data_IF_703518568111
#
_entry.id   IF_703518568111
#
_cell.length_a   1.000
_cell.length_b   1.000
_cell.length_c   1.000
_cell.angle_alpha   90.00
_cell.angle_beta   90.00
_cell.angle_gamma   90.00
#
_symmetry.space_group_name_H-M   'P 1'
#
loop_
_entity.id
_entity.type
_entity.pdbx_description
1 polymer ?
#
# COMPACT_ATOMS: atom_id res chain seq x y z
N UNK A 1 19.71 -3.20 -13.24
CA UNK A 1 18.33 -3.71 -13.49
C UNK A 1 18.12 -3.58 -11.78
N UNK A 2 19.19 -4.03 -10.88
CA UNK A 2 19.17 -4.11 -9.29
C UNK A 2 18.37 -2.31 -8.58
N UNK A 3 19.18 -1.20 -9.39
CA UNK A 3 19.18 0.14 -8.78
C UNK A 3 18.08 0.33 -8.92
N UNK A 4 16.84 0.20 -9.85
CA UNK A 4 15.17 0.25 -9.41
C UNK A 4 14.36 -0.37 -8.43
N UNK A 5 14.85 -1.16 -8.12
CA UNK A 5 14.19 -1.87 -7.29
C UNK A 5 14.80 -1.20 -5.82
N UNK A 6 15.90 -0.22 -5.21
CA UNK A 6 16.88 -0.07 -4.00
C UNK A 6 16.08 1.36 -4.27
N UNK A 7 16.20 2.05 -5.75
CA UNK A 7 15.57 3.41 -5.52
C UNK A 7 14.04 4.05 -5.10
N UNK A 8 13.42 2.81 -6.02
CA UNK A 8 12.20 2.81 -5.66
C UNK A 8 11.35 3.31 -4.21
N UNK A 9 11.67 2.85 -2.87
CA UNK A 9 11.30 3.02 -1.65
C UNK A 9 11.75 4.28 -1.10
N UNK A 10 13.08 5.44 -1.90
CA UNK A 10 13.44 6.62 -1.70
C UNK A 10 12.96 8.06 -1.24
N UNK A 11 12.02 7.89 -2.43
CA UNK A 11 11.26 9.01 -2.60
C UNK A 11 10.05 9.25 -1.78
N UNK A 12 10.08 7.52 -0.79
CA UNK A 12 8.57 7.98 0.12
C UNK A 12 9.15 8.29 1.86
N UNK A 13 10.46 7.75 1.49
CA UNK A 13 11.56 8.25 2.94
C UNK A 13 11.64 9.45 2.82
N UNK A 14 12.51 9.77 1.85
CA UNK A 14 12.50 11.56 1.69
C UNK A 14 11.86 12.32 2.13
N UNK A 15 10.08 11.90 1.74
CA UNK A 15 8.75 12.79 2.05
C UNK A 15 8.37 12.69 3.11
N UNK A 16 8.59 11.50 3.71
CA UNK A 16 8.19 11.63 4.92
C UNK A 16 9.36 12.22 6.00
N UNK A 17 10.53 12.25 5.75
CA UNK A 17 11.45 13.06 6.89
C UNK A 17 10.98 14.42 6.33
N UNK A 18 11.12 14.84 5.19
CA UNK A 18 10.91 16.31 4.66
C UNK A 18 9.80 16.99 5.95
N UNK A 19 8.52 15.91 5.53
CA UNK A 19 7.44 15.96 6.48
C UNK A 19 8.09 16.18 8.00
N UNK A 20 8.38 15.96 8.48
CA UNK A 20 8.91 15.45 9.80
C UNK A 20 9.60 17.00 10.15
N UNK A 21 10.89 17.25 9.24
CA UNK A 21 11.21 17.98 9.84
C UNK A 21 11.03 19.33 10.15
N UNK A 22 9.58 19.66 9.96
CA UNK A 22 8.92 21.14 10.29
C UNK A 22 9.05 21.42 11.87
N UNK A 23 9.44 22.00 12.45
CA UNK A 23 9.31 22.27 13.97
C UNK A 23 7.61 22.07 14.26
N UNK A 24 7.78 21.91 15.49
CA UNK A 24 6.34 21.87 16.21
C UNK A 24 6.51 22.12 17.76
N UNK A 25 5.32 23.26 18.13
CA UNK A 25 4.71 23.56 19.33
C UNK A 25 4.23 22.18 19.95
N UNK A 26 3.83 22.17 21.69
CA UNK A 26 3.58 21.22 21.94
C UNK A 26 1.84 21.63 21.59
N UNK A 27 1.24 20.10 21.26
CA UNK A 27 -0.63 20.03 21.34
C UNK A 27 -1.38 21.01 22.67
N UNK A 28 -0.60 21.31 23.45
CA UNK A 28 -1.36 21.33 25.32
C UNK A 28 -1.10 23.01 24.97
N UNK A 29 -0.12 23.73 23.70
CA UNK A 29 0.03 25.54 24.11
C UNK A 29 -1.17 26.25 22.94
N UNK A 30 -1.92 25.36 22.52
CA UNK A 30 -3.45 25.42 21.50
C UNK A 30 -3.54 25.61 20.19
N UNK A 31 -4.27 25.73 20.13
CA UNK A 31 -4.91 25.92 18.25
C UNK A 31 -3.78 26.59 17.47
N UNK A 32 -3.81 28.00 18.00
CA UNK A 32 -3.37 28.69 17.23
C UNK A 32 -1.86 29.37 17.48
N UNK A 33 -1.24 28.25 18.75
CA UNK A 33 0.91 28.14 18.60
C UNK A 33 1.20 27.40 17.42
N UNK A 34 -0.42 26.00 17.73
CA UNK A 34 0.24 25.50 16.19
C UNK A 34 -0.65 25.83 14.95
N UNK A 35 -0.30 26.71 14.51
CA UNK A 35 -0.17 27.60 12.92
C UNK A 35 0.04 26.74 12.07
N UNK A 36 1.37 26.24 12.19
CA UNK A 36 2.31 25.64 11.11
C UNK A 36 1.94 24.17 11.11
N UNK A 37 1.38 23.91 11.77
CA UNK A 37 0.42 21.95 11.54
C UNK A 37 -0.20 22.32 11.20
N UNK A 38 -1.34 23.52 10.87
CA UNK A 38 -2.32 23.21 9.90
C UNK A 38 -2.04 24.01 8.59
N UNK A 39 -0.70 24.64 8.45
CA UNK A 39 -0.31 24.99 6.86
C UNK A 39 0.03 23.33 6.79
N UNK A 40 0.79 22.61 7.48
CA UNK A 40 1.12 21.23 7.06
C UNK A 40 0.40 20.37 6.64
N UNK A 41 -0.89 20.13 7.50
CA UNK A 41 -1.91 19.18 6.80
C UNK A 41 -2.13 19.56 5.78
N UNK A 42 -2.59 21.30 5.55
CA UNK A 42 -2.88 21.30 4.47
C UNK A 42 -2.23 21.31 2.78
N UNK A 43 -0.67 21.47 2.95
CA UNK A 43 0.03 20.76 1.82
C UNK A 43 0.20 19.44 1.71
N UNK A 44 -0.03 18.49 2.97
CA UNK A 44 -0.51 17.11 2.99
C UNK A 44 -1.24 16.47 2.18
N UNK A 45 -2.57 17.38 2.47
CA UNK A 45 -3.31 17.21 2.17
C UNK A 45 -4.11 17.14 0.65
N UNK A 46 -3.61 18.29 0.46
CA UNK A 46 -2.97 18.82 -1.24
C UNK A 46 -2.28 18.09 -2.11
N UNK A 47 -1.54 17.60 -1.52
CA UNK A 47 -0.26 16.50 -1.92
C UNK A 47 -1.33 15.29 -2.19
N UNK A 48 -1.32 14.68 -1.53
CA UNK A 48 -2.06 13.78 -1.00
C UNK A 48 -3.49 13.81 -2.38
N UNK A 49 -4.15 14.04 -1.96
CA UNK A 49 -5.73 14.32 -2.47
C UNK A 49 -5.37 14.94 -4.63
N UNK A 50 -4.11 15.87 -4.52
CA UNK A 50 -3.77 16.03 -6.19
C UNK A 50 -3.13 14.84 -6.77
N UNK A 51 -2.33 13.63 -6.29
CA UNK A 51 -1.51 12.54 -6.51
C UNK A 51 -2.72 11.46 -6.54
N UNK A 52 -3.95 11.15 -5.69
CA UNK A 52 -5.26 10.68 -5.48
C UNK A 52 -5.53 10.66 -6.93
N UNK A 53 -6.02 11.87 -7.39
CA UNK A 53 -6.64 12.38 -8.69
C UNK A 53 -6.23 11.63 -9.97
N UNK A 54 -4.86 12.50 -9.48
CA UNK A 54 -3.95 11.82 -10.78
C UNK A 54 -4.41 10.47 -11.61
N UNK A 55 -4.28 9.29 -10.28
CA UNK A 55 -3.94 8.30 -10.59
C UNK A 55 -5.26 7.17 -10.68
N UNK A 56 -6.91 8.30 -10.36
CA UNK A 56 -7.96 8.22 -10.92
C UNK A 56 -8.22 8.15 -12.20
N UNK A 57 -7.43 9.26 -13.12
CA UNK A 57 -7.11 9.48 -14.83
C UNK A 57 -6.46 8.51 -15.60
N UNK A 58 -5.27 8.33 -14.77
CA UNK A 58 -4.12 7.87 -15.36
C UNK A 58 -5.05 5.78 -15.54
N UNK A 59 -6.11 5.69 -14.62
CA UNK A 59 -7.02 4.19 -14.59
C UNK A 59 -8.28 4.20 -15.39
N UNK A 60 -8.20 5.98 -15.67
CA UNK A 60 -9.68 5.78 -16.84
C UNK A 60 -8.77 6.48 -18.14
N UNK A 61 -8.60 6.01 -19.20
CA UNK A 61 -8.02 6.45 -20.40
C UNK A 61 -9.44 7.49 -20.84
N UNK A 62 -10.54 7.30 -20.65
CA UNK A 62 -11.58 7.91 -21.22
C UNK A 62 -11.49 9.45 -20.48
N UNK A 63 -11.11 9.01 -19.39
CA UNK A 63 -11.39 10.52 -18.56
C UNK A 63 -10.12 11.88 -18.91
N UNK A 64 -9.88 12.45 -19.35
CA UNK A 64 -9.46 13.67 -19.52
C UNK A 64 -8.70 14.27 -18.39
N UNK A 65 -8.41 13.94 -17.43
CA UNK A 65 -8.13 14.14 -16.46
C UNK A 65 -6.49 15.19 -16.31
N UNK A 66 -6.29 16.05 -16.75
CA UNK A 66 -5.48 17.09 -16.83
C UNK A 66 -5.46 17.57 -15.39
N UNK A 67 -3.56 17.82 -14.88
CA UNK A 67 -3.15 18.17 -13.73
C UNK A 67 -3.76 19.42 -13.22
N UNK A 68 -4.48 20.52 -13.93
CA UNK A 68 -5.28 21.42 -13.27
C UNK A 68 -6.47 21.16 -12.56
N UNK A 69 -6.96 20.19 -12.94
CA UNK A 69 -7.68 19.45 -11.84
C UNK A 69 -7.76 19.09 -10.80
N UNK A 70 -6.94 18.40 -10.67
CA UNK A 70 -6.03 17.82 -9.69
C UNK A 70 -5.26 18.80 -8.79
N UNK A 71 -4.75 19.55 -9.30
CA UNK A 71 -4.00 20.95 -8.83
C UNK A 71 -5.16 21.67 -8.00
N UNK A 72 -6.49 22.05 -8.65
CA UNK A 72 -7.90 22.65 -7.71
C UNK A 72 -8.53 21.48 -6.97
N UNK A 73 -8.94 20.32 -7.20
CA UNK A 73 -8.80 19.42 -6.41
C UNK A 73 -8.11 19.53 -4.84
N UNK A 74 -7.30 18.96 -5.01
CA UNK A 74 -5.99 19.22 -3.99
C UNK A 74 -6.23 20.09 -2.78
N UNK A 75 -6.17 21.77 -3.54
CA UNK A 75 -6.32 22.99 -3.34
C UNK A 75 -7.73 22.94 -2.07
N UNK A 76 -8.43 22.92 -2.94
CA UNK A 76 -10.22 22.76 -2.37
C UNK A 76 -10.23 21.76 -1.12
N UNK A 77 -9.61 20.43 -1.38
CA UNK A 77 -10.14 19.49 -0.51
C UNK A 77 -9.05 20.02 0.75
N UNK A 78 -8.04 20.20 0.56
CA UNK A 78 -7.08 20.84 1.48
C UNK A 78 -7.17 21.63 2.47
N UNK A 79 -8.13 23.04 1.45
CA UNK A 79 -8.25 24.10 2.36
C UNK A 79 -9.32 23.59 3.89
N UNK A 80 -10.40 22.21 2.93
CA UNK A 80 -11.63 22.39 3.44
C UNK A 80 -10.85 21.35 4.60
N UNK A 81 -10.32 20.45 4.38
CA UNK A 81 -9.56 19.55 6.04
C UNK A 81 -8.96 20.21 7.02
N UNK A 82 -8.33 21.63 6.36
CA UNK A 82 -7.32 22.32 7.82
C UNK A 82 -8.23 23.06 8.13
N UNK A 83 -9.44 23.98 7.40
CA UNK A 83 -10.19 25.10 8.43
C UNK A 83 -11.17 24.00 9.30
N UNK A 84 -12.15 22.39 8.95
CA UNK A 84 -12.68 22.00 9.42
C UNK A 84 -11.73 21.61 10.79
N UNK A 85 -10.56 20.99 10.64
CA UNK A 85 -9.53 20.41 11.99
C UNK A 85 -9.70 21.78 12.66
N UNK A 86 -8.73 22.77 12.12
CA UNK A 86 -8.80 24.33 13.32
C UNK A 86 -10.12 24.71 13.74
N UNK A 87 -11.40 24.51 13.41
CA UNK A 87 -12.29 25.45 13.49
C UNK A 87 -13.07 24.06 14.56
N UNK A 88 -12.80 23.22 14.59
CA UNK A 88 -12.93 21.97 15.97
C UNK A 88 -11.87 22.34 16.65
N UNK A 89 -10.89 22.50 16.40
CA UNK A 89 -9.76 22.62 17.28
C UNK A 89 -10.28 24.00 18.23
N UNK A 90 -11.04 25.12 17.70
CA UNK A 90 -10.97 26.26 18.10
C UNK A 90 -12.30 26.28 19.25
N UNK A 91 -13.24 25.49 18.79
CA UNK A 91 -14.95 25.22 19.29
C UNK A 91 -14.60 24.37 20.02
N UNK A 92 -13.87 23.81 20.05
CA UNK A 92 -13.92 22.66 20.98
C UNK A 92 -13.18 21.71 21.81
N UNK A 93 -11.92 21.61 21.24
CA UNK A 93 -10.97 20.98 21.95
C UNK A 93 -9.43 20.64 20.86
N UNK A 94 -8.31 21.06 21.28
CA UNK A 94 -7.13 20.57 20.52
C UNK A 94 -6.20 20.04 21.17
N UNK A 95 -5.59 18.87 21.01
CA UNK A 95 -5.49 18.21 19.39
C UNK A 95 -7.24 17.52 19.49
N UNK A 96 -7.71 17.36 18.07
CA UNK A 96 -9.05 17.11 17.92
C UNK A 96 -8.97 15.77 18.12
N UNK A 97 -9.59 15.00 18.78
CA UNK A 97 -9.87 13.70 18.44
C UNK A 97 -10.24 12.74 17.44
N UNK A 98 -9.26 11.99 16.80
CA UNK A 98 -9.42 11.36 15.89
C UNK A 98 -9.22 12.22 14.64
N UNK A 99 -8.88 13.31 14.61
CA UNK A 99 -8.30 14.22 13.52
C UNK A 99 -8.40 14.06 11.86
N UNK A 100 -7.92 12.72 12.35
CA UNK A 100 -7.75 12.13 10.38
C UNK A 100 -8.89 11.96 10.08
N UNK A 101 -9.86 11.08 10.66
CA UNK A 101 -11.26 10.65 10.56
C UNK A 101 -11.91 11.95 10.24
N UNK A 102 -12.04 12.75 11.72
CA UNK A 102 -13.24 13.81 11.40
C UNK A 102 -12.79 14.76 10.39
N UNK A 103 -11.71 15.03 9.93
CA UNK A 103 -11.30 15.65 8.76
C UNK A 103 -11.46 14.84 7.02
N UNK A 104 -11.83 13.78 7.15
CA UNK A 104 -11.91 12.99 6.16
C UNK A 104 -13.20 13.32 5.20
N UNK A 105 -14.33 13.24 5.77
CA UNK A 105 -15.50 13.54 5.35
C UNK A 105 -15.82 15.06 4.77
N UNK A 106 -15.31 16.21 5.07
CA UNK A 106 -15.18 17.62 4.28
C UNK A 106 -14.39 17.43 3.30
N UNK A 107 -13.28 16.39 3.02
CA UNK A 107 -12.18 16.39 1.99
C UNK A 107 -13.01 15.63 0.83
N UNK A 108 -13.68 14.45 1.54
CA UNK A 108 -14.49 13.86 0.35
C UNK A 108 -15.83 14.61 -0.26
N UNK A 109 -16.08 15.14 0.51
CA UNK A 109 -17.28 16.11 0.11
C UNK A 109 -16.94 17.15 -1.01
N UNK A 110 -15.48 17.45 -1.25
CA UNK A 110 -15.36 18.52 -1.83
C UNK A 110 -14.98 18.17 -2.92
N UNK A 111 -14.32 16.57 -2.81
CA UNK A 111 -13.84 15.71 -4.20
C UNK A 111 -15.14 15.34 -4.57
N UNK A 112 -16.30 15.02 -4.29
CA UNK A 112 -17.24 14.85 -5.02
C UNK A 112 -18.05 15.98 -5.37
N UNK A 113 -18.28 16.99 -5.02
CA UNK A 113 -18.55 18.64 -5.63
C UNK A 113 -17.77 18.81 -6.50
N UNK A 114 -16.15 18.51 -6.70
CA UNK A 114 -14.87 18.80 -8.01
C UNK A 114 -15.78 18.20 -8.83
N UNK A 115 -15.52 17.01 -8.58
CA UNK A 115 -15.96 15.19 -9.66
C UNK A 115 -17.08 16.27 -10.61
N UNK A 116 -18.11 16.23 -9.55
CA UNK A 116 -19.57 16.27 -10.23
C UNK A 116 -19.40 17.24 -10.96
N UNK A 117 -18.97 18.59 -10.46
CA UNK A 117 -18.84 19.89 -11.46
C UNK A 117 -17.93 19.80 -12.72
N UNK A 118 -16.57 19.11 -13.12
CA UNK A 118 -15.97 19.00 -14.00
C UNK A 118 -16.44 17.89 -15.08
N UNK A 119 -16.56 16.94 -14.48
CA UNK A 119 -16.99 15.38 -15.11
C UNK A 119 -18.75 15.44 -15.21
N UNK A 120 -19.52 15.84 -14.12
CA UNK A 120 -20.77 15.14 -14.28
C UNK A 120 -21.51 15.51 -15.58
N UNK A 121 -21.37 16.20 -16.66
CA UNK A 121 -21.82 15.82 -17.89
C UNK A 121 -21.19 14.99 -18.82
N UNK A 122 -20.07 14.79 -18.59
CA UNK A 122 -19.65 13.53 -19.48
C UNK A 122 -20.18 12.02 -19.27
N UNK A 123 -20.28 12.44 -17.57
CA UNK A 123 -20.62 11.02 -16.95
C UNK A 123 -22.05 10.53 -17.29
N UNK A 124 -22.74 11.62 -17.58
CA UNK A 124 -24.46 11.09 -18.02
C UNK A 124 -24.26 11.22 -19.46
N UNK A 125 -23.27 11.38 -20.21
CA UNK A 125 -23.08 11.24 -21.45
C UNK A 125 -22.27 9.78 -21.93
N UNK A 126 -21.66 9.52 -21.32
CA UNK A 126 -21.17 7.93 -21.65
C UNK A 126 -20.82 6.67 -20.76
N UNK A 127 -21.76 6.06 -20.80
CA UNK A 127 -21.68 4.96 -19.88
C UNK A 127 -20.83 3.71 -19.71
N UNK A 128 -19.85 4.05 -20.27
CA UNK A 128 -18.88 3.18 -20.50
C UNK A 128 -17.63 4.28 -19.83
N UNK A 129 -17.30 5.58 -19.24
CA UNK A 129 -16.91 6.56 -18.49
C UNK A 129 -17.24 6.15 -17.39
N UNK A 130 -18.81 6.21 -17.12
CA UNK A 130 -19.48 6.19 -16.01
C UNK A 130 -19.24 4.13 -15.01
N UNK A 131 -18.71 3.45 -16.02
CA UNK A 131 -18.27 2.15 -15.57
C UNK A 131 -17.01 2.31 -14.82
N UNK A 132 -15.88 2.82 -16.18
CA UNK A 132 -14.44 2.72 -15.84
C UNK A 132 -14.80 3.67 -14.15
N UNK A 133 -15.35 5.01 -13.81
CA UNK A 133 -15.23 5.32 -12.76
C UNK A 133 -16.02 4.71 -11.62
N UNK A 134 -17.06 4.16 -11.82
CA UNK A 134 -17.19 3.17 -10.48
C UNK A 134 -16.77 2.39 -10.11
N UNK A 135 -15.77 1.38 -11.05
CA UNK A 135 -14.68 0.61 -10.74
C UNK A 135 -13.79 1.25 -9.68
N UNK A 136 -13.07 2.57 -10.52
CA UNK A 136 -12.30 3.25 -9.60
C UNK A 136 -12.70 4.07 -8.25
N UNK A 137 -14.10 4.36 -8.13
CA UNK A 137 -14.66 4.49 -6.78
C UNK A 137 -15.07 3.82 -5.78
N UNK A 138 -14.56 2.54 -6.19
CA UNK A 138 -14.98 1.01 -5.27
C UNK A 138 -13.83 0.68 -4.95
N UNK A 139 -12.45 1.22 -6.35
CA UNK A 139 -10.99 0.68 -5.61
C UNK A 139 -10.68 1.73 -4.81
N UNK A 140 -11.13 2.94 -4.52
CA UNK A 140 -10.81 4.15 -3.82
C UNK A 140 -11.48 4.11 -2.51
N UNK A 141 -12.68 3.33 -2.58
CA UNK A 141 -14.00 3.00 -1.49
C UNK A 141 -13.36 1.70 -0.63
N UNK A 142 -12.54 0.86 -1.16
CA UNK A 142 -11.36 0.38 -0.82
C UNK A 142 -10.38 0.57 0.40
N UNK A 143 -9.50 1.15 -0.53
CA UNK A 143 -8.07 2.28 0.27
C UNK A 143 -8.51 2.76 1.43
N UNK A 144 -9.91 3.59 1.07
CA UNK A 144 -10.38 4.27 2.47
C UNK A 144 -10.40 3.79 3.04
N UNK A 145 -11.31 2.81 2.94
CA UNK A 145 -11.98 1.84 4.37
C UNK A 145 -10.36 1.13 5.21
N UNK A 146 -9.18 0.63 4.07
CA UNK A 146 -8.09 0.15 4.86
C UNK A 146 -7.47 1.09 5.72
N UNK A 147 -7.45 2.60 5.04
CA UNK A 147 -6.74 3.65 5.98
C UNK A 147 -7.76 3.61 7.77
N UNK A 148 -8.53 3.02 7.44
CA UNK A 148 -9.76 3.71 8.89
C UNK A 148 -10.00 2.29 9.90
N UNK A 149 -9.34 0.36 8.57
CA UNK A 149 -9.71 -0.72 9.60
C UNK A 149 -8.29 -0.93 10.51
N UNK A 150 -7.25 -0.62 9.72
CA UNK A 150 -6.36 -1.06 10.18
C UNK A 150 -5.41 -0.31 11.43
N UNK A 151 -5.72 1.26 12.21
CA UNK A 151 -5.28 1.98 12.71
C UNK A 151 -6.54 1.40 13.78
N UNK A 152 -7.82 1.24 13.81
CA UNK A 152 -8.74 0.34 14.59
C UNK A 152 -7.70 -0.89 14.84
N UNK A 153 -7.30 -1.70 13.95
CA UNK A 153 -6.91 -3.39 14.37
C UNK A 153 -5.60 -3.01 15.60
N UNK A 154 -4.80 -1.87 15.26
CA UNK A 154 -3.73 -1.53 15.98
C UNK A 154 -3.90 -0.96 17.02
N UNK A 155 -5.17 -0.59 17.46
CA UNK A 155 -5.44 -0.57 18.71
C UNK A 155 -5.91 -1.61 19.82
N UNK A 156 -6.83 -2.16 18.71
CA UNK A 156 -6.95 -3.57 19.55
C UNK A 156 -5.73 -4.91 19.44
N UNK A 157 -4.78 -4.78 18.83
CA UNK A 157 -3.31 -5.37 19.33
C UNK A 157 -2.58 -4.97 20.59
N UNK A 158 -2.62 -3.45 20.18
CA UNK A 158 -1.98 -2.98 21.29
C UNK A 158 -2.44 -2.94 22.83
N UNK A 159 -4.46 -3.01 22.68
CA UNK A 159 -4.94 -3.03 23.88
C UNK A 159 -5.05 -4.62 24.40
N UNK A 160 -4.62 -5.67 23.65
CA UNK A 160 -4.48 -7.12 24.14
C UNK A 160 -3.07 -7.63 24.61
N UNK A 161 -2.60 -8.25 25.55
CA UNK A 161 -1.30 -8.83 26.09
C UNK A 161 -1.23 -10.61 25.48
N UNK A 162 -0.32 -11.06 25.87
CA UNK A 162 0.01 -13.00 25.85
C UNK A 162 -1.34 -13.62 24.35
N UNK A 163 -1.45 -14.56 25.03
CA UNK A 163 -2.33 -14.92 23.75
C UNK A 163 -3.51 -14.55 22.85
N UNK A 164 -3.76 -13.93 23.71
CA UNK A 164 -5.13 -12.94 23.12
C UNK A 164 -4.43 -12.13 21.53
N UNK A 165 -2.92 -11.25 21.86
CA UNK A 165 -2.49 -10.90 21.14
C UNK A 165 -2.04 -11.28 19.53
N UNK A 166 -1.43 -12.86 20.01
CA UNK A 166 -1.18 -13.75 18.86
C UNK A 166 -2.50 -14.06 18.25
N UNK A 167 -3.79 -14.18 18.88
CA UNK A 167 -5.06 -14.70 18.03
C UNK A 167 -5.36 -13.48 17.21
N UNK A 168 -4.97 -12.32 17.21
CA UNK A 168 -5.32 -11.06 16.97
C UNK A 168 -5.06 -10.92 15.74
N UNK A 169 -3.84 -11.30 15.56
CA UNK A 169 -2.71 -11.54 14.75
C UNK A 169 -3.62 -12.11 13.04
N UNK A 170 -4.24 -13.16 13.45
CA UNK A 170 -5.14 -13.75 12.74
C UNK A 170 -6.30 -12.97 11.78
N UNK A 171 -6.52 -11.91 12.36
CA UNK A 171 -7.12 -11.03 11.29
C UNK A 171 -6.62 -10.54 10.24
N UNK A 172 -5.28 -10.20 10.73
CA UNK A 172 -4.33 -10.18 9.62
C UNK A 172 -4.54 -10.25 8.03
N UNK A 173 -4.69 -11.94 8.46
CA UNK A 173 -5.04 -12.61 7.27
C UNK A 173 -6.22 -12.41 6.33
N UNK A 174 -7.00 -12.07 7.15
CA UNK A 174 -8.85 -11.93 7.04
C UNK A 174 -8.87 -10.36 6.45
N UNK A 175 -8.45 -9.57 7.02
CA UNK A 175 -8.42 -8.35 6.17
C UNK A 175 -8.06 -8.06 4.71
N UNK A 176 -6.78 -9.03 4.62
CA UNK A 176 -5.85 -9.04 3.31
C UNK A 176 -6.87 -9.70 2.17
N UNK A 177 -7.72 -10.52 2.55
CA UNK A 177 -8.42 -11.77 1.74
C UNK A 177 -9.29 -10.85 1.26
N UNK A 178 -10.07 -10.33 2.29
CA UNK A 178 -11.25 -9.33 1.91
C UNK A 178 -11.03 -8.18 1.10
N UNK A 179 -9.81 -7.35 1.75
CA UNK A 179 -9.83 -6.45 0.24
C UNK A 179 -9.00 -6.65 -0.77
N UNK A 180 -8.14 -7.53 -1.03
CA UNK A 180 -7.65 -8.47 -2.28
C UNK A 180 -8.81 -8.79 -3.17
N UNK A 181 -10.49 -9.35 -2.84
CA UNK A 181 -11.77 -9.76 -3.01
C UNK A 181 -12.20 -9.01 -3.84
N UNK A 182 -12.36 -7.34 -2.71
CA UNK A 182 -12.80 -6.46 -3.12
C UNK A 182 -12.39 -5.35 -4.59
N UNK A 183 -10.72 -5.53 -4.34
CA UNK A 183 -10.23 -4.52 -5.12
C UNK A 183 -10.66 -5.69 -6.71
N UNK A 184 -10.09 -7.04 -6.45
CA UNK A 184 -10.15 -7.67 -7.59
C UNK A 184 -11.73 -7.86 -8.22
N UNK A 185 -12.53 -7.69 -7.65
CA UNK A 185 -13.74 -7.50 -8.27
C UNK A 185 -14.27 -6.51 -8.66
N UNK A 186 -13.44 -5.41 -7.89
CA UNK A 186 -14.10 -3.94 -8.58
C UNK A 186 -13.34 -3.44 -9.54
N UNK A 187 -12.54 -4.39 -10.32
CA UNK A 187 -11.25 -4.18 -11.40
C UNK A 187 -11.57 -4.95 -12.56
N UNK A 188 -13.15 -5.81 -12.18
CA UNK A 188 -13.67 -7.00 -13.51
C UNK A 188 -12.55 -7.77 -14.43
N UNK A 189 -12.59 -7.14 -15.86
CA UNK A 189 -11.92 -7.49 -16.46
C UNK A 189 -10.44 -7.11 -17.02
N UNK A 190 -10.07 -6.18 -16.40
CA UNK A 190 -9.39 -5.36 -16.62
C UNK A 190 -8.02 -5.84 -15.73
N UNK A 191 -7.68 -7.42 -16.56
CA UNK A 191 -6.36 -7.83 -15.58
C UNK A 191 -5.37 -7.12 -15.68
N UNK A 192 -4.63 -6.45 -16.64
CA UNK A 192 -3.75 -5.72 -16.80
C UNK A 192 -3.28 -4.82 -15.44
N UNK A 193 -4.13 -4.65 -15.05
CA UNK A 193 -4.65 -3.48 -13.77
C UNK A 193 -4.41 -3.89 -12.41
N UNK A 194 -4.52 -5.30 -12.57
CA UNK A 194 -5.25 -5.89 -11.14
C UNK A 194 -4.46 -6.01 -10.44
N UNK A 195 -2.63 -6.87 -10.77
CA UNK A 195 -1.77 -7.38 -9.62
C UNK A 195 -1.53 -5.90 -9.37
N UNK A 196 -0.70 -5.05 -9.69
CA UNK A 196 -0.56 -3.67 -9.30
C UNK A 196 -1.86 -2.78 -8.75
N UNK A 197 -2.93 -2.89 -8.70
CA UNK A 197 -3.72 -2.70 -7.97
C UNK A 197 -4.17 -3.03 -6.66
N UNK A 198 -4.27 -4.32 -6.53
CA UNK A 198 -4.03 -5.05 -5.45
C UNK A 198 -3.04 -5.12 -4.72
N UNK A 199 -2.16 -4.82 -4.99
CA UNK A 199 -0.57 -5.52 -4.46
C UNK A 199 -0.20 -3.91 -3.62
N UNK A 200 -0.55 -3.36 -4.39
CA UNK A 200 0.21 -1.57 -3.95
C UNK A 200 -1.02 -0.91 -3.15
N UNK A 201 -2.15 -1.37 -2.66
CA UNK A 201 -3.37 -1.18 -1.74
C UNK A 201 -3.21 -1.60 -0.69
N UNK A 202 -3.05 -3.59 -1.00
CA UNK A 202 -3.67 -4.39 0.02
C UNK A 202 -2.25 -4.76 0.94
N UNK A 203 -1.20 -4.88 0.12
CA UNK A 203 0.23 -5.11 0.80
C UNK A 203 0.61 -4.21 1.38
N UNK A 204 0.65 -3.23 0.76
CA UNK A 204 1.56 -1.79 1.57
C UNK A 204 0.99 -1.27 3.16
N UNK A 205 0.00 -1.79 2.70
CA UNK A 205 -0.87 -1.19 4.39
C UNK A 205 -0.06 -2.70 5.49
N UNK A 206 -0.63 -3.86 4.79
CA UNK A 206 -0.27 -5.30 5.59
C UNK A 206 0.89 -5.44 5.97
N UNK A 207 1.49 -4.93 5.47
CA UNK A 207 3.62 -4.70 5.16
C UNK A 207 3.77 -3.67 6.49
N UNK A 208 3.19 -2.56 6.36
CA UNK A 208 3.23 -1.46 7.20
C UNK A 208 2.91 -1.92 8.49
N UNK A 209 1.82 -2.32 8.71
CA UNK A 209 1.00 -3.02 9.90
C UNK A 209 1.83 -3.81 10.61
N UNK A 210 2.12 -4.85 10.00
CA UNK A 210 2.89 -6.04 10.42
C UNK A 210 4.26 -5.93 10.73
N UNK A 211 4.93 -4.85 10.27
CA UNK A 211 6.44 -3.87 10.80
C UNK A 211 5.66 -3.17 12.16
N UNK A 212 4.46 -2.18 12.07
CA UNK A 212 4.29 -1.69 13.16
C UNK A 212 4.02 -2.82 14.56
N UNK A 213 3.46 -3.95 14.09
CA UNK A 213 2.80 -4.97 15.07
C UNK A 213 3.93 -5.59 15.66
N UNK A 214 5.12 -5.82 15.06
CA UNK A 214 6.75 -6.74 15.46
C UNK A 214 7.15 -5.76 16.03
N UNK A 215 6.94 -4.03 16.16
CA UNK A 215 7.72 -3.10 17.13
C UNK A 215 7.27 -2.61 18.31
N UNK A 216 5.88 -3.37 18.16
CA UNK A 216 4.92 -2.92 19.95
C UNK A 216 4.49 -4.04 20.29
N UNK A 217 5.23 -5.27 19.95
CA UNK A 217 4.97 -6.84 20.49
C UNK A 217 5.13 -7.06 21.59
N UNK A 218 4.51 -7.18 22.85
CA UNK A 218 4.67 -7.16 24.25
C UNK A 218 5.95 -8.38 24.39
N UNK A 219 6.01 -9.47 23.74
CA UNK A 219 6.77 -10.39 23.89
C UNK A 219 8.10 -11.19 22.50
N UNK A 220 8.64 -11.76 22.25
CA UNK A 220 9.18 -12.22 21.33
C UNK A 220 8.23 -13.29 21.00
N UNK A 221 7.66 -13.69 21.46
CA UNK A 221 6.52 -15.19 21.27
C UNK A 221 5.52 -14.81 20.12
N UNK A 222 5.20 -13.16 20.09
CA UNK A 222 4.12 -12.59 19.22
C UNK A 222 4.66 -12.72 18.00
N UNK A 223 5.88 -12.07 17.95
CA UNK A 223 6.72 -11.58 16.38
C UNK A 223 7.10 -12.99 16.51
N UNK A 224 7.71 -14.41 17.10
CA UNK A 224 7.76 -15.19 15.97
C UNK A 224 6.54 -15.73 15.73
N UNK A 225 5.23 -16.22 16.40
CA UNK A 225 4.05 -16.34 15.85
C UNK A 225 3.65 -15.80 14.64
N UNK A 226 3.96 -14.33 14.27
CA UNK A 226 3.42 -13.18 13.12
C UNK A 226 4.70 -13.95 11.62
N UNK A 227 6.00 -13.71 12.38
CA UNK A 227 6.73 -14.66 11.35
C UNK A 227 6.40 -15.86 10.38
N UNK A 228 5.90 -17.23 11.69
CA UNK A 228 5.45 -18.06 11.56
C UNK A 228 4.13 -18.71 10.65
N UNK A 229 3.40 -17.82 10.79
CA UNK A 229 2.39 -17.41 9.83
C UNK A 229 2.28 -17.07 8.50
N UNK A 230 3.00 -15.93 8.32
CA UNK A 230 3.60 -15.50 7.22
C UNK A 230 4.98 -16.61 6.46
N UNK A 231 5.41 -17.36 7.06
CA UNK A 231 6.42 -18.44 6.58
C UNK A 231 5.34 -18.91 6.08
N UNK A 232 4.06 -20.09 6.29
CA UNK A 232 2.62 -20.90 6.32
C UNK A 232 2.10 -20.06 4.86
N UNK A 233 1.78 -19.34 4.77
CA UNK A 233 1.16 -17.91 4.17
C UNK A 233 2.05 -18.35 2.11
N UNK A 234 3.54 -18.08 2.67
CA UNK A 234 4.10 -18.60 1.83
C UNK A 234 4.49 -19.94 1.07
N UNK A 235 5.12 -20.62 2.03
CA UNK A 235 4.73 -21.82 1.95
C UNK A 235 3.77 -22.42 0.91
N UNK A 236 2.46 -22.10 1.54
CA UNK A 236 1.22 -22.37 0.67
C UNK A 236 1.22 -21.89 -0.73
N UNK A 237 1.56 -20.67 -0.69
CA UNK A 237 1.66 -19.91 -1.64
C UNK A 237 2.28 -20.60 -3.09
N UNK A 238 3.52 -20.90 -2.90
CA UNK A 238 4.64 -21.44 -3.92
C UNK A 238 4.17 -22.48 -4.18
N UNK A 239 4.11 -23.70 -2.83
CA UNK A 239 2.80 -24.72 -3.48
C UNK A 239 1.64 -24.71 -4.37
N UNK A 240 0.84 -23.63 -4.56
CA UNK A 240 0.08 -23.48 -5.64
C UNK A 240 0.91 -23.26 -6.96
N UNK A 241 1.81 -22.05 -6.96
CA UNK A 241 2.17 -21.78 -7.94
C UNK A 241 2.99 -22.87 -8.42
N UNK A 242 3.86 -23.80 -7.84
CA UNK A 242 4.41 -25.25 -8.67
C UNK A 242 3.51 -25.75 -8.61
N UNK A 243 2.17 -25.64 -8.54
CA UNK A 243 0.97 -26.77 -8.99
C UNK A 243 0.87 -26.04 -10.55
N UNK A 244 0.23 -24.53 -10.24
CA UNK A 244 0.04 -24.06 -11.48
C UNK A 244 0.90 -23.95 -12.33
N UNK A 245 2.53 -23.54 -12.59
CA UNK A 245 3.62 -24.07 -13.37
C UNK A 245 3.24 -25.51 -14.08
N UNK A 246 3.18 -26.52 -13.09
CA UNK A 246 3.20 -27.77 -13.68
C UNK A 246 2.46 -27.84 -14.67
N UNK A 247 0.84 -27.97 -14.23
CA UNK A 247 0.02 -27.44 -15.03
C UNK A 247 0.15 -27.16 -16.53
N UNK A 248 0.60 -25.77 -16.33
CA UNK A 248 1.23 -25.30 -17.57
C UNK A 248 2.31 -25.67 -18.78
N UNK A 249 3.20 -26.31 -18.28
CA UNK A 249 4.06 -26.95 -18.65
C UNK A 249 3.69 -28.18 -19.45
N UNK A 250 2.98 -29.00 -18.40
CA UNK A 250 1.78 -30.16 -19.29
C UNK A 250 1.38 -30.07 -20.22
N UNK A 251 0.78 -28.96 -20.20
CA UNK A 251 -0.19 -28.49 -21.28
C UNK A 251 0.22 -28.41 -22.53
N UNK A 252 1.51 -27.31 -22.24
CA UNK A 252 2.51 -26.63 -23.46
C UNK A 252 2.98 -28.31 -24.15
N UNK A 253 3.32 -29.32 -23.23
CA UNK A 253 4.07 -30.43 -23.56
C UNK A 253 2.97 -31.16 -24.60
N UNK A 254 1.33 -31.08 -24.23
CA UNK A 254 0.84 -31.77 -24.63
C UNK A 254 0.27 -30.66 -26.06
N UNK A 255 0.39 -30.10 -26.27
CA UNK A 255 0.32 -29.25 -27.43
C UNK A 255 0.96 -29.37 -28.49
N UNK A 256 2.38 -29.69 -28.69
CA UNK A 256 3.57 -29.74 -28.72
C UNK A 256 4.13 -30.97 -29.70
N UNK A 257 2.87 -32.23 -28.92
CA UNK A 257 2.60 -33.48 -29.51
C UNK A 257 1.68 -34.17 -30.90
N UNK A 258 2.17 -33.18 -32.05
CA UNK A 258 2.02 -33.39 -33.61
C UNK A 258 2.52 -33.12 -34.30
N UNK A 259 3.10 -33.92 -35.25
CA UNK A 259 3.62 -35.38 -35.15
C UNK A 259 5.21 -34.52 -36.09
N UNK A 260 6.43 -35.24 -35.72
CA UNK A 260 7.51 -35.28 -35.93
C UNK A 260 7.53 -34.92 -37.40
N UNK A 261 8.35 -34.13 -37.83
CA UNK A 261 9.33 -33.71 -39.15
C UNK A 261 9.42 -32.59 -39.27
N UNK A 262 10.18 -31.42 -39.15
CA UNK A 262 10.60 -30.47 -39.13
C UNK A 262 11.87 -30.55 -39.12
N UNK A 263 12.88 -30.70 -40.34
CA UNK A 263 14.55 -30.88 -40.27
C UNK A 263 14.89 -29.44 -40.09
N UNK A 264 15.75 -29.75 -39.42
CA UNK A 264 16.97 -27.66 -39.16
C UNK A 264 16.83 -27.30 -40.62
N UNK A 265 16.70 -26.13 -40.80
CA UNK A 265 17.28 -25.00 -41.70
C UNK A 265 16.69 -23.39 -40.57
N UNK A 266 18.09 -22.81 -40.06
CA UNK A 266 17.11 -21.48 -39.96
C UNK A 266 16.71 -20.59 -40.34
N UNK A 267 15.98 -20.00 -39.47
CA UNK A 267 15.08 -19.03 -40.29
C UNK A 267 13.97 -18.70 -38.78
N UNK A 268 14.08 -17.68 -38.46
CA UNK A 268 12.86 -17.27 -37.18
C UNK A 268 11.22 -17.59 -37.56
N UNK A 269 11.27 -18.69 -37.27
CA UNK A 269 9.78 -19.25 -37.56
C UNK A 269 8.38 -18.83 -36.46
N UNK A 270 7.40 -18.23 -37.62
CA UNK A 270 6.79 -17.29 -37.06
C UNK A 270 5.87 -18.54 -36.12
N UNK A 271 5.09 -17.84 -35.13
CA UNK A 271 4.59 -18.37 -34.13
C UNK A 271 2.80 -18.85 -35.45
N UNK A 272 2.93 -18.24 -36.05
CA UNK A 272 1.53 -18.19 -37.29
C UNK A 272 1.91 -19.86 -37.75
N UNK A 273 3.27 -20.62 -38.13
CA UNK A 273 3.52 -21.54 -38.81
C UNK A 273 3.15 -22.60 -38.13
N UNK A 274 3.24 -22.90 -36.63
CA UNK A 274 3.26 -24.29 -36.02
C UNK A 274 1.87 -24.25 -35.06
N UNK A 275 1.31 -23.56 -35.00
CA UNK A 275 -0.23 -23.63 -34.02
C UNK A 275 -0.82 -23.33 -34.95
N UNK A 276 -2.49 -23.57 -34.58
CA UNK A 276 -3.86 -23.69 -35.03
C UNK A 276 -4.28 -22.12 -33.94
N UNK A 277 -4.76 -21.43 -34.81
CA UNK A 277 -5.46 -20.36 -34.33
C UNK A 277 -6.03 -20.74 -32.87
N UNK A 278 -6.57 -21.61 -32.80
CA UNK A 278 -7.29 -22.19 -31.28
C UNK A 278 -5.93 -22.64 -30.46
N UNK A 279 -5.06 -23.27 -30.86
CA UNK A 279 -3.75 -23.67 -30.35
C UNK A 279 -3.11 -21.83 -29.45
N UNK A 280 -2.45 -21.19 -30.72
CA UNK A 280 -2.01 -20.09 -30.77
C UNK A 280 -2.99 -19.04 -29.18
N UNK A 281 -4.28 -19.21 -29.51
CA UNK A 281 -5.06 -18.41 -28.52
C UNK A 281 -4.87 -18.83 -27.06
N UNK A 282 -4.55 -20.58 -26.98
CA UNK A 282 -4.54 -21.52 -25.42
C UNK A 282 -3.10 -20.78 -24.92
N UNK A 283 -2.15 -21.01 -25.75
CA UNK A 283 -0.72 -20.58 -25.45
C UNK A 283 -0.51 -19.47 -24.88
N UNK A 284 -1.06 -18.49 -25.78
CA UNK A 284 -1.23 -17.07 -24.94
C UNK A 284 -1.91 -16.83 -24.06
N UNK A 285 -3.51 -16.99 -24.06
CA UNK A 285 -4.17 -17.26 -22.82
C UNK A 285 -3.65 -17.45 -21.34
N UNK A 286 -2.39 -18.92 -21.63
CA UNK A 286 -1.72 -19.96 -20.54
C UNK A 286 -0.09 -18.73 -19.90
N UNK A 287 0.38 -17.95 -21.26
CA UNK A 287 1.76 -17.37 -20.90
C UNK A 287 1.27 -16.12 -20.47
N UNK A 288 0.21 -15.70 -20.53
CA UNK A 288 -0.46 -14.40 -20.08
C UNK A 288 -0.98 -14.78 -18.56
N UNK A 289 -1.84 -15.66 -17.89
CA UNK A 289 -2.14 -15.70 -16.78
C UNK A 289 -0.65 -16.60 -16.22
N UNK A 290 0.32 -17.03 -16.62
CA UNK A 290 1.35 -17.42 -16.29
C UNK A 290 2.42 -16.10 -15.73
N UNK A 291 2.28 -14.92 -16.91
CA UNK A 291 3.04 -13.59 -16.38
C UNK A 291 2.41 -13.25 -15.25
N UNK A 292 1.01 -12.76 -15.31
CA UNK A 292 0.25 -12.23 -14.17
C UNK A 292 0.36 -12.88 -12.89
N UNK A 293 0.56 -14.19 -12.25
CA UNK A 293 0.98 -14.62 -11.24
C UNK A 293 2.32 -14.89 -10.86
N UNK A 294 2.98 -14.62 -12.09
CA UNK A 294 4.43 -13.68 -11.44
C UNK A 294 4.94 -12.73 -11.11
N UNK A 295 4.50 -11.73 -11.99
CA UNK A 295 4.54 -10.22 -11.37
C UNK A 295 3.80 -10.22 -10.28
N UNK A 296 2.34 -10.66 -10.25
CA UNK A 296 1.92 -10.80 -8.64
C UNK A 296 3.02 -11.18 -7.45
N UNK A 297 3.18 -12.32 -7.55
CA UNK A 297 4.28 -12.70 -6.49
C UNK A 297 5.74 -12.02 -6.41
N UNK A 298 6.16 -11.43 -7.21
CA UNK A 298 7.37 -11.01 -7.47
C UNK A 298 7.11 -9.85 -6.83
N UNK A 299 5.86 -8.72 -6.96
CA UNK A 299 5.56 -7.94 -5.85
C UNK A 299 5.08 -7.82 -4.98
N UNK A 300 4.83 -8.60 -4.52
CA UNK A 300 4.03 -9.05 -3.17
C UNK A 300 5.48 -8.92 -2.17
N UNK A 301 6.59 -10.04 -2.38
CA UNK A 301 7.59 -10.39 -2.27
C UNK A 301 8.55 -9.17 -1.87
N UNK A 302 8.68 -8.29 -3.19
CA UNK A 302 9.37 -7.23 -3.09
C UNK A 302 9.24 -5.98 -1.71
N UNK A 303 7.74 -5.92 -1.53
CA UNK A 303 6.89 -4.72 -1.10
C UNK A 303 6.90 -5.70 0.26
N UNK A 304 6.93 -6.47 0.55
CA UNK A 304 7.09 -7.36 1.46
C UNK A 304 8.29 -7.29 2.70
N UNK A 305 9.74 -7.03 1.75
CA UNK A 305 10.70 -6.87 1.93
C UNK A 305 11.03 -5.72 2.02
N UNK A 306 10.83 -5.03 1.08
CA UNK A 306 11.04 -2.93 1.13
C UNK A 306 10.67 -2.36 2.48
N UNK A 307 9.02 -2.32 2.67
CA UNK A 307 8.73 -1.81 3.54
C UNK A 307 8.87 -1.82 5.19
N UNK A 308 9.42 -2.65 5.56
CA UNK A 308 9.80 -3.29 7.28
C UNK A 308 11.34 -2.24 7.06
N UNK A 309 11.68 -2.50 6.03
CA UNK A 309 13.25 -1.46 6.05
C UNK A 309 13.09 -0.15 6.20
N UNK A 310 12.29 0.74 5.22
CA UNK A 310 11.89 1.47 4.83
C UNK A 310 11.37 1.86 6.14
N UNK A 311 10.43 1.79 6.87
CA UNK A 311 9.54 2.18 8.35
C UNK A 311 10.71 1.96 9.21
N UNK A 312 11.42 0.55 9.16
CA UNK A 312 12.44 1.08 10.55
C UNK A 312 13.58 2.12 10.14
N UNK A 313 13.88 2.54 8.78
CA UNK A 313 14.94 3.56 8.86
C UNK A 313 14.02 4.78 8.99
N UNK A 314 12.75 5.39 8.67
CA UNK A 314 11.92 6.64 8.95
C UNK A 314 11.70 6.60 10.67
N UNK A 315 11.63 5.13 11.21
CA UNK A 315 11.67 5.18 12.75
C UNK A 315 12.71 5.80 13.38
N UNK A 316 14.19 5.36 13.16
CA UNK A 316 15.66 5.48 13.43
C UNK A 316 15.66 7.06 13.27
N UNK A 317 15.11 7.34 12.03
CA UNK A 317 15.81 9.26 11.73
C UNK A 317 14.26 9.85 12.76
N UNK A 318 13.39 9.85 12.63
CA UNK A 318 12.62 10.27 13.42
C UNK A 318 13.28 10.55 15.18
N UNK A 319 13.63 8.97 15.55
CA UNK A 319 13.77 8.96 16.81
C UNK A 319 15.33 9.94 17.11
N UNK A 320 15.82 10.78 16.08
CA UNK A 320 16.73 11.11 16.41
C UNK A 320 16.37 13.08 15.90
N UNK A 321 15.37 13.04 15.46
CA UNK A 321 14.73 14.25 15.34
C UNK A 321 13.83 14.98 16.62
N UNK A 322 13.53 16.26 16.85
CA UNK A 322 13.05 17.06 17.86
C UNK A 322 11.88 16.84 18.09
N UNK A 323 10.90 16.35 16.61
CA UNK A 323 9.30 15.93 16.87
C UNK A 323 9.55 14.66 17.39
N UNK A 324 10.42 13.79 17.47
CA UNK A 324 10.19 12.95 18.64
C UNK A 324 8.82 12.48 19.50
N UNK A 325 9.14 13.65 20.47
CA UNK A 325 8.24 13.83 21.48
C UNK A 325 6.67 14.10 21.04
N UNK A 326 6.35 14.15 20.24
CA UNK A 326 5.02 13.62 19.47
C UNK A 326 4.73 12.54 18.72
N UNK A 327 5.64 11.70 19.05
CA UNK A 327 4.94 10.62 18.73
C UNK A 327 4.87 9.36 20.49
N UNK A 328 3.78 9.04 20.03
CA UNK A 328 3.95 8.27 21.83
C UNK A 328 4.53 6.91 21.87
N UNK A 329 4.50 6.19 20.66
CA UNK A 329 5.71 5.06 20.63
C UNK A 329 7.34 5.39 20.48
N UNK A 330 7.80 6.54 20.63
CA UNK A 330 8.88 7.29 20.65
C UNK A 330 9.07 8.20 21.47
N UNK A 331 8.29 8.91 22.58
CA UNK A 331 8.43 10.09 23.01
C UNK A 331 9.38 9.18 24.47
N UNK A 332 9.26 8.30 24.51
CA UNK A 332 9.94 8.30 26.12
C UNK A 332 10.69 6.44 25.69
N UNK A 333 11.29 6.18 24.61
CA UNK A 333 11.81 5.05 24.47
C UNK A 333 13.19 4.92 24.70
N UNK A 334 13.80 4.42 25.62
CA UNK A 334 15.43 4.14 25.42
C UNK A 334 16.13 3.54 24.03
N UNK A 335 17.31 3.96 23.78
CA UNK A 335 18.00 3.43 22.59
C UNK A 335 18.28 2.26 22.30
N UNK A 336 18.67 1.17 23.51
CA UNK A 336 18.37 -0.48 23.35
C UNK A 336 16.79 -1.03 23.01
N UNK A 337 15.90 0.02 23.58
CA UNK A 337 14.50 -0.56 23.22
C UNK A 337 14.45 -0.56 21.80
N UNK A 338 14.95 0.46 21.38
CA UNK A 338 14.44 0.92 19.99
C UNK A 338 15.29 0.35 19.18
N UNK A 339 16.52 -0.01 19.30
CA UNK A 339 17.78 -1.35 18.84
C UNK A 339 16.66 -2.55 18.66
N UNK A 340 16.42 -2.75 19.48
CA UNK A 340 15.84 -4.18 19.86
C UNK A 340 14.22 -4.15 19.02
N UNK A 341 13.78 -3.50 19.06
CA UNK A 341 12.41 -3.49 18.19
C UNK A 341 12.76 -3.34 17.04
N UNK A 342 13.48 -2.83 16.48
CA UNK A 342 14.42 -2.20 14.85
C UNK A 342 14.80 -3.72 14.09
N UNK A 343 15.47 -4.04 15.24
CA UNK A 343 16.17 -5.74 15.34
C UNK A 343 15.04 -7.08 14.70
N UNK A 344 13.79 -6.75 15.78
CA UNK A 344 13.11 -7.74 15.52
C UNK A 344 12.35 -7.15 13.63
N UNK A 345 11.96 -6.21 13.49
CA UNK A 345 11.70 -5.89 12.13
C UNK A 345 12.20 -6.28 11.53
N UNK A 346 13.39 -5.84 11.23
CA UNK A 346 15.20 -6.21 10.09
C UNK A 346 15.07 -7.91 10.17
N UNK A 347 15.19 -8.21 11.25
CA UNK A 347 14.84 -9.82 11.37
C UNK A 347 13.97 -10.43 10.56
N UNK A 348 12.25 -9.97 10.51
CA UNK A 348 11.37 -9.88 9.93
C UNK A 348 11.58 -9.96 8.56
N UNK A 349 12.27 -8.67 8.09
CA UNK A 349 12.50 -8.49 6.92
C UNK A 349 13.86 -9.35 6.06
N UNK A 350 14.30 -10.06 6.99
CA UNK A 350 15.44 -10.75 6.67
C UNK A 350 14.99 -12.33 6.06
N UNK A 351 13.98 -12.44 6.75
CA UNK A 351 13.07 -13.86 6.75
C UNK A 351 11.90 -13.64 5.23
N UNK A 352 11.55 -12.60 4.80
CA UNK A 352 10.94 -11.57 3.34
C UNK A 352 11.99 -11.87 2.37
N UNK A 353 13.31 -11.06 2.79
CA UNK A 353 13.92 -11.62 1.97
C UNK A 353 14.41 -12.90 1.64
N UNK A 354 14.42 -13.69 2.14
CA UNK A 354 14.80 -15.43 2.17
C UNK A 354 13.76 -15.40 1.13
N UNK A 355 12.58 -15.09 1.46
CA UNK A 355 11.46 -15.51 0.85
C UNK A 355 11.74 -15.48 -0.56
N UNK A 356 11.73 -13.92 -0.80
CA UNK A 356 11.93 -13.55 -2.07
C UNK A 356 13.33 -14.08 -2.92
N UNK A 357 13.48 -14.55 -2.11
CA UNK A 357 15.29 -15.30 -3.12
C UNK A 357 14.86 -16.38 -3.17
N UNK A 358 13.99 -17.39 -2.72
CA UNK A 358 13.24 -18.54 -2.87
C UNK A 358 12.25 -18.52 -3.70
N UNK A 359 12.15 -17.20 -4.12
CA UNK A 359 10.84 -17.47 -5.13
C UNK A 359 11.48 -17.22 -6.32
N UNK A 360 12.23 -16.18 -6.43
CA UNK A 360 13.14 -15.95 -7.78
C UNK A 360 14.27 -17.19 -8.29
N UNK A 361 14.73 -18.21 -7.31
CA UNK A 361 15.34 -19.22 -7.41
C UNK A 361 14.45 -20.45 -8.02
N UNK A 362 13.19 -20.24 -7.71
CA UNK A 362 12.27 -21.45 -8.54
C UNK A 362 11.78 -21.29 -9.31
N UNK A 363 11.37 -20.20 -9.45
CA UNK A 363 10.52 -19.54 -10.74
C UNK A 363 11.39 -19.51 -11.72
N UNK A 364 13.27 -19.13 -11.57
CA UNK A 364 13.68 -19.52 -12.77
C UNK A 364 14.06 -20.86 -12.80
N UNK A 365 14.56 -21.55 -12.19
CA UNK A 365 14.34 -23.16 -12.08
C UNK A 365 13.38 -23.52 -13.06
N UNK A 366 11.96 -23.40 -12.93
CA UNK A 366 11.07 -23.51 -13.59
C UNK A 366 10.58 -22.92 -15.01
N UNK A 367 10.70 -22.02 -15.21
CA UNK A 367 10.94 -21.34 -16.34
C UNK A 367 12.02 -20.52 -17.24
N UNK A 368 13.08 -20.93 -16.35
CA UNK A 368 14.17 -20.26 -17.03
C UNK A 368 14.79 -19.50 -17.60
N UNK A 369 13.65 -17.92 -16.91
CA UNK A 369 14.33 -16.64 -17.66
C UNK A 369 14.08 -16.09 -15.77
N UNK A 370 15.31 -14.86 -16.07
CA UNK A 370 15.04 -14.26 -14.52
C UNK A 370 13.68 -13.50 -14.74
N UNK A 371 12.93 -13.96 -13.48
CA UNK A 371 11.85 -12.71 -12.76
C UNK A 371 12.50 -11.52 -12.00
N UNK A 372 13.61 -11.47 -11.77
CA UNK A 372 13.84 -10.11 -11.41
C UNK A 372 14.15 -9.04 -12.15
N UNK A 373 14.11 -9.20 -13.64
CA UNK A 373 14.44 -8.24 -14.83
C UNK A 373 12.62 -8.29 -15.16
N UNK A 374 11.58 -9.02 -14.60
CA UNK A 374 10.59 -8.74 -14.89
C UNK A 374 9.51 -7.78 -13.72
N UNK A 375 10.14 -7.84 -12.37
CA UNK A 375 10.03 -6.94 -11.29
C UNK A 375 10.73 -5.46 -11.77
N UNK A 376 11.89 -5.16 -12.09
CA UNK A 376 12.25 -4.12 -12.89
C UNK A 376 11.64 -4.05 -13.77
N UNK A 377 11.15 -4.27 -14.66
CA UNK A 377 10.47 -4.07 -15.63
C UNK A 377 9.31 -3.31 -15.41
N UNK A 378 8.23 -3.76 -14.40
CA UNK A 378 7.32 -3.19 -13.95
C UNK A 378 7.23 -2.71 -13.21
N UNK A 379 8.36 -2.37 -12.22
CA UNK A 379 8.61 -1.24 -11.12
C UNK A 379 9.32 0.24 -12.30
N UNK A 380 9.49 -0.15 -13.59
CA UNK A 380 9.95 0.76 -14.71
C UNK A 380 8.72 1.30 -15.03
N UNK A 381 7.79 0.18 -15.36
CA UNK A 381 6.70 0.69 -15.99
C UNK A 381 5.74 1.30 -15.74
N UNK A 382 5.25 0.86 -14.23
CA UNK A 382 4.43 1.77 -13.42
C UNK A 382 5.10 2.58 -12.57
N UNK A 383 6.21 2.68 -12.65
CA UNK A 383 6.81 4.03 -11.26
C UNK A 383 6.03 4.94 -11.22
N UNK A 384 5.37 5.96 -11.77
CA UNK A 384 4.77 7.34 -11.49
C UNK A 384 3.41 6.41 -10.45
N UNK A 385 2.33 5.61 -10.60
CA UNK A 385 2.30 4.69 -10.04
C UNK A 385 1.84 4.47 -8.79
N UNK A 386 3.90 3.03 -8.79
CA UNK A 386 4.00 2.97 -7.66
C UNK A 386 4.10 3.62 -6.34
N UNK A 387 4.88 5.05 -7.06
CA UNK A 387 5.53 6.13 -6.11
C UNK A 387 4.41 6.86 -5.79
N UNK A 388 3.27 7.18 -6.63
CA UNK A 388 2.21 7.79 -5.95
C UNK A 388 1.39 7.05 -4.67
N UNK A 389 1.55 5.74 -4.94
CA UNK A 389 0.67 4.80 -4.08
C UNK A 389 1.74 4.82 -2.40
N UNK A 390 3.04 4.43 -3.06
CA UNK A 390 3.76 4.33 -1.66
C UNK A 390 3.72 5.21 -1.00
N UNK A 391 4.01 6.25 -1.47
CA UNK A 391 4.41 7.71 -0.81
C UNK A 391 3.17 8.44 -0.18
N UNK A 392 1.61 8.17 -0.99
CA UNK A 392 0.58 8.77 -0.10
C UNK A 392 -0.07 7.40 1.04
N UNK A 393 0.71 6.53 1.02
CA UNK A 393 0.35 5.34 2.13
C UNK A 393 1.19 5.69 2.91
N UNK A 394 2.54 5.42 2.90
CA UNK A 394 3.25 5.41 3.74
C UNK A 394 3.80 6.56 4.46
N UNK A 395 3.51 8.28 4.13
CA UNK A 395 3.17 9.30 4.73
C UNK A 395 2.32 9.27 5.53
N UNK A 396 0.87 8.56 4.70
CA UNK A 396 -1.02 8.96 5.54
C UNK A 396 -0.51 8.11 6.82
N UNK A 397 0.28 6.74 6.46
CA UNK A 397 0.52 5.67 7.86
C UNK A 397 1.46 6.42 9.24
N UNK A 398 2.25 7.30 8.34
CA UNK A 398 3.34 8.03 9.63
C UNK A 398 2.90 9.17 10.24
N UNK A 399 1.75 9.41 9.62
CA UNK A 399 1.00 10.58 10.43
C UNK A 399 -0.13 10.14 11.68
N UNK A 400 -0.93 9.14 11.14
CA UNK A 400 -1.69 8.54 11.84
C UNK A 400 -1.32 8.72 13.69
N UNK A 401 -0.21 8.30 13.78
CA UNK A 401 0.08 8.24 15.13
C UNK A 401 0.73 9.71 15.98
N UNK A 402 0.57 10.40 15.56
CA UNK A 402 0.77 11.67 15.96
C UNK A 402 0.29 12.32 16.51
N UNK A 403 0.32 12.93 18.07
CA UNK A 403 -0.66 13.25 18.78
C UNK A 403 -1.66 14.72 18.44
N UNK A 404 -0.93 15.51 17.49
CA UNK A 404 -1.68 17.10 17.21
C UNK A 404 -2.48 16.30 16.58
N UNK A 405 -2.86 15.08 15.99
CA UNK A 405 -4.05 14.63 15.07
C UNK A 405 -5.31 13.78 16.17
N UNK A 406 -4.87 13.82 17.40
CA UNK A 406 -5.71 13.34 18.18
C UNK A 406 -5.55 11.69 18.09
N UNK A 407 -4.30 11.14 18.18
CA UNK A 407 -4.14 9.87 17.78
C UNK A 407 -4.30 9.01 18.87
N UNK A 408 -5.01 9.30 20.38
CA UNK A 408 -5.63 8.48 21.36
C UNK A 408 -6.64 7.62 21.03
N UNK A 409 -6.37 6.70 20.62
CA UNK A 409 -7.74 5.73 20.71
C UNK A 409 -8.16 4.81 21.71
N UNK A 410 -7.68 5.60 22.75
CA UNK A 410 -7.88 4.88 23.98
C UNK A 410 -8.55 5.70 24.49
N UNK A 411 -9.14 6.60 23.86
CA UNK A 411 -10.58 7.60 24.88
C UNK A 411 -9.79 8.47 25.79
N UNK A 412 -8.74 8.13 26.46
CA UNK A 412 -7.93 8.65 27.85
C UNK A 412 -7.37 10.63 27.32
N UNK A 413 -7.95 11.05 26.77
CA UNK A 413 -7.50 12.78 26.17
C UNK A 413 -7.69 13.08 27.96
N UNK A 414 -6.52 13.44 27.84
CA UNK A 414 -6.08 15.15 29.38
C UNK A 414 -7.09 15.61 29.84
N UNK A 415 -7.42 16.06 28.72
CA UNK A 415 -8.84 17.28 28.66
C UNK A 415 -10.34 16.24 29.49
N UNK A 416 -10.48 15.01 29.60
CA UNK A 416 -11.62 14.68 29.37
C UNK A 416 -11.35 14.25 31.07
N UNK A 417 -10.34 13.71 31.66
CA UNK A 417 -9.84 13.65 32.75
C UNK A 417 -9.79 14.49 34.11
N UNK A 418 -9.47 16.18 33.27
CA UNK A 418 -10.14 17.37 33.89
C UNK A 418 -10.72 17.93 33.89
N UNK A 419 -12.16 17.58 33.42
CA UNK A 419 -13.31 17.84 33.43
C UNK A 419 -14.53 17.12 34.63
N UNK A 420 -13.86 16.10 35.07
CA UNK A 420 -14.37 15.08 35.87
C UNK A 420 -14.07 15.70 37.28
#
# INVERSE_FOLDING_TARGET
MAPVCLLTPLPCLLSAVLIESAPRAAPDDGVYTNWLFFIRIWVVTCWMVGSLTLQMGQMAPRHEMKIRHAVVMGLLSGIATSLTSFGIGVLFVFPVPFGMLIASPPCVGVLVVCYTYFWGAQWKSDPLLRTEVKQQMSVLGCQLSLTFIYPSWIYGFISLTGFYQALFVLALPIIKLLAKNWISRALGKRNDAKPEEVIFNVEIFNSLYAANALQNASTWGVSVIIMLIDLLNFWISMLDIVKILNESNKAVMTSSVLPAEVNAVTSTVKLETIFSRKERARFINKAARLLFVLEYLVLIEYVEVVLPIVYSLHRVILFHLHNRAYYPSLAHISSSKLVASTLSVLGYGALEFASLVMTLVTLKRVLGFSSLSQLTFVLEKQANKVQSKLTILFVYLMEVSLVHLGSDLSFNFAWIKSRQ
#
